data_IF_421281731020
#
_entry.id   IF_421281731020
#
_cell.length_a   1.000
_cell.length_b   1.000
_cell.length_c   1.000
_cell.angle_alpha   90.00
_cell.angle_beta   90.00
_cell.angle_gamma   90.00
#
_symmetry.space_group_name_H-M   'P 1'
#
loop_
_entity.id
_entity.type
_entity.pdbx_description
1 polymer ?
#
# COMPACT_ATOMS: atom_id res chain seq x y z
N UNK A 1 -14.82 -6.46 9.38
CA UNK A 1 -13.42 -8.00 9.03
C UNK A 1 -13.00 -6.82 8.47
N UNK A 2 -12.01 -7.05 8.67
CA UNK A 2 -10.56 -5.84 7.93
C UNK A 2 -10.33 -6.32 6.52
N UNK A 3 -10.35 -5.28 5.54
CA UNK A 3 -10.01 -5.31 4.85
C UNK A 3 -8.29 -5.25 3.90
N UNK A 4 -7.52 -5.94 3.29
CA UNK A 4 -6.21 -6.26 3.64
C UNK A 4 -5.89 -5.45 2.00
N UNK A 5 -4.78 -4.90 2.09
CA UNK A 5 -4.28 -4.55 0.39
C UNK A 5 -2.65 -4.63 0.38
N UNK A 6 -1.99 -5.42 -0.43
CA UNK A 6 -0.66 -5.42 -0.92
C UNK A 6 -0.37 -4.75 -2.00
N UNK A 7 0.17 -3.64 -2.18
CA UNK A 7 0.91 -3.19 -3.37
C UNK A 7 2.68 -3.09 -3.15
N UNK A 8 3.10 -4.12 -4.51
CA UNK A 8 4.39 -3.56 -4.84
C UNK A 8 4.49 -3.16 -5.73
N UNK A 9 5.91 -2.50 -5.94
CA UNK A 9 6.64 -1.59 -6.58
C UNK A 9 7.56 -1.61 -6.80
N UNK A 10 8.36 -1.43 -8.01
CA UNK A 10 9.82 -1.68 -8.10
C UNK A 10 10.40 -0.69 -8.65
N UNK A 11 11.15 0.11 -7.97
CA UNK A 11 11.54 1.39 -8.75
C UNK A 11 12.80 1.05 -9.49
N UNK A 12 13.08 1.96 -10.46
CA UNK A 12 13.87 1.70 -11.85
C UNK A 12 15.16 2.27 -10.93
N UNK A 13 16.48 1.65 -11.80
CA UNK A 13 17.71 1.89 -10.96
C UNK A 13 17.80 3.33 -10.69
N UNK A 14 18.01 3.39 -9.57
CA UNK A 14 18.73 4.76 -9.35
C UNK A 14 17.64 5.83 -8.89
N UNK A 15 16.23 5.25 -8.77
CA UNK A 15 14.87 5.90 -8.50
C UNK A 15 14.79 5.49 -6.91
N UNK A 16 15.34 4.27 -6.50
CA UNK A 16 14.78 4.14 -5.31
C UNK A 16 14.64 5.66 -3.81
N UNK A 17 15.64 6.13 -3.63
CA UNK A 17 15.85 7.25 -3.05
C UNK A 17 14.67 8.29 -2.73
N UNK A 18 14.10 8.17 -4.59
CA UNK A 18 13.32 9.61 -5.22
C UNK A 18 11.55 8.55 -5.18
N UNK A 19 11.96 8.21 -5.27
CA UNK A 19 10.48 6.50 -4.46
C UNK A 19 10.17 6.70 -3.41
N UNK A 20 11.56 6.58 -2.59
CA UNK A 20 10.94 6.60 -0.67
C UNK A 20 10.27 7.66 -0.29
N UNK A 21 11.16 9.10 -1.00
CA UNK A 21 10.18 10.52 -0.61
C UNK A 21 9.01 10.65 -0.79
N UNK A 22 8.82 10.40 -2.09
CA UNK A 22 7.41 10.53 -2.32
C UNK A 22 6.15 9.44 -1.98
N UNK A 23 6.73 8.27 -1.30
CA UNK A 23 6.11 7.42 -0.32
C UNK A 23 5.86 8.32 0.65
N UNK A 24 7.03 9.02 1.26
CA UNK A 24 6.54 9.84 2.77
C UNK A 24 5.61 11.31 2.47
N UNK A 25 5.74 11.41 1.10
CA UNK A 25 4.80 12.34 0.91
C UNK A 25 3.27 11.79 1.05
N UNK A 26 3.15 10.21 -0.02
CA UNK A 26 2.27 10.25 0.29
C UNK A 26 1.64 9.70 1.64
N UNK A 27 1.99 9.45 2.60
CA UNK A 27 1.73 8.84 4.18
C UNK A 27 1.77 10.28 4.16
N UNK A 28 2.48 11.35 4.57
CA UNK A 28 2.22 12.50 5.51
C UNK A 28 1.14 13.30 5.12
N UNK A 29 1.31 14.15 4.06
CA UNK A 29 0.85 15.07 2.61
C UNK A 29 -0.63 14.99 1.96
N UNK A 30 -1.17 13.20 2.08
CA UNK A 30 -2.03 12.66 1.37
C UNK A 30 -2.95 12.49 1.88
N UNK A 31 -2.53 10.88 2.42
CA UNK A 31 -3.39 10.27 3.72
C UNK A 31 -2.98 11.39 5.05
N UNK A 32 -2.34 12.04 5.23
CA UNK A 32 -2.76 12.65 6.38
C UNK A 32 -2.66 11.94 8.04
N UNK A 33 -2.96 11.81 8.65
CA UNK A 33 -3.61 11.27 10.03
C UNK A 33 -5.09 10.57 9.93
N UNK A 34 -4.59 9.11 9.41
CA UNK A 34 -5.58 8.30 9.31
C UNK A 34 -5.99 7.25 10.20
N UNK A 35 -6.71 7.17 11.60
CA UNK A 35 -6.30 6.70 12.49
C UNK A 35 -7.17 5.17 12.40
N UNK A 36 -8.34 4.97 11.39
CA UNK A 36 -8.79 3.77 11.11
C UNK A 36 -7.98 3.00 9.80
N UNK A 37 -6.92 3.15 9.69
CA UNK A 37 -5.97 3.04 8.71
C UNK A 37 -4.74 2.25 8.92
N UNK A 38 -3.95 0.70 9.01
CA UNK A 38 -3.14 0.26 9.00
C UNK A 38 -1.64 0.61 7.97
N UNK A 39 -0.90 1.01 7.67
CA UNK A 39 0.03 0.90 7.25
C UNK A 39 1.69 0.93 7.30
N UNK A 40 1.54 -0.21 6.33
CA UNK A 40 3.36 -0.84 6.59
C UNK A 40 4.13 -0.77 5.13
N UNK A 41 5.25 -0.14 5.10
CA UNK A 41 6.35 0.16 3.99
C UNK A 41 7.44 -0.45 4.10
N UNK A 42 7.74 -1.76 3.27
CA UNK A 42 8.60 -2.78 3.11
C UNK A 42 9.64 -2.29 2.01
N UNK A 43 11.03 -2.62 2.57
CA UNK A 43 12.01 -2.33 1.14
C UNK A 43 12.22 -4.18 1.23
N UNK A 44 12.03 -5.09 0.25
CA UNK A 44 12.27 -6.10 0.37
C UNK A 44 13.53 -6.46 -0.02
N UNK A 45 14.12 -7.86 0.12
CA UNK A 45 16.23 -8.46 -0.39
C UNK A 45 16.08 -7.89 -1.66
N UNK A 46 15.17 -8.05 -1.95
CA UNK A 46 15.99 -7.65 -4.45
C UNK A 46 15.26 -6.11 -4.50
N UNK A 47 15.05 -5.11 -3.26
CA UNK A 47 15.29 -3.68 -3.39
C UNK A 47 13.84 -3.48 -4.03
N UNK A 48 12.79 -4.20 -4.18
CA UNK A 48 11.50 -3.75 -4.19
C UNK A 48 10.76 -2.93 -3.20
N UNK A 49 9.30 -2.39 -3.38
CA UNK A 49 9.18 -1.86 -2.20
C UNK A 49 7.44 -2.25 -2.07
N UNK A 50 7.04 -2.51 -1.15
CA UNK A 50 5.81 -3.28 -0.69
C UNK A 50 5.10 -2.52 0.52
N UNK A 51 3.60 -1.97 0.04
CA UNK A 51 3.27 -1.36 1.07
C UNK A 51 1.96 -2.08 1.56
N UNK A 52 1.81 -2.22 2.52
CA UNK A 52 0.65 -3.19 3.34
C UNK A 52 -0.22 -2.19 3.46
N UNK A 53 -1.60 -2.22 3.65
CA UNK A 53 -2.45 -1.31 4.35
C UNK A 53 -3.54 -2.63 4.66
N UNK A 54 -4.65 -1.80 5.95
CA UNK A 54 -5.43 -2.83 6.44
C UNK A 54 -6.19 -1.49 6.89
N UNK A 55 -7.61 -1.75 6.28
CA UNK A 55 -9.21 -1.13 6.90
C UNK A 55 -9.80 -1.29 7.67
N UNK A 56 -10.69 -0.93 8.75
CA UNK A 56 -11.64 -1.76 9.10
C UNK A 56 -12.77 -2.74 7.94
N UNK A 57 -12.81 -1.84 6.75
CA UNK A 57 -13.74 -2.13 6.02
C UNK A 57 -13.35 -1.69 4.50
N UNK A 58 -14.22 -2.39 3.41
CA UNK A 58 -13.45 -1.86 2.28
C UNK A 58 -14.05 -0.49 1.84
N UNK A 59 -15.18 0.03 2.34
CA UNK A 59 -15.86 1.26 2.12
C UNK A 59 -14.29 2.54 2.46
N UNK A 60 -13.88 1.99 3.76
CA UNK A 60 -13.02 3.15 4.13
C UNK A 60 -11.72 3.22 3.11
N UNK A 61 -11.36 2.15 2.69
CA UNK A 61 -10.41 1.62 1.23
C UNK A 61 -10.89 2.69 0.51
N UNK A 62 -11.56 2.12 -0.19
CA UNK A 62 -12.59 2.50 -1.55
C UNK A 62 -12.44 4.58 -1.50
N UNK A 63 -12.77 5.09 -0.33
CA UNK A 63 -12.81 6.22 -0.04
C UNK A 63 -11.95 7.36 -0.55
N UNK A 64 -10.38 6.50 -0.34
CA UNK A 64 -8.79 7.24 -0.21
C UNK A 64 -8.46 6.79 -1.98
N UNK A 65 -9.14 5.65 -2.56
CA UNK A 65 -8.87 5.43 -3.82
C UNK A 65 -8.01 6.35 -4.87
N UNK A 66 -8.73 7.57 -4.85
CA UNK A 66 -8.95 8.32 -6.05
C UNK A 66 -7.60 8.88 -5.14
N UNK A 67 -7.33 9.48 -4.24
CA UNK A 67 -5.79 10.35 -3.95
C UNK A 67 -4.63 8.94 -3.80
N UNK A 68 -5.04 7.65 -3.88
CA UNK A 68 -4.26 7.03 -4.08
C UNK A 68 -3.41 6.95 -5.59
N UNK A 69 -4.35 7.14 -7.01
CA UNK A 69 -4.34 6.89 -7.85
C UNK A 69 -4.09 8.22 -8.30
N UNK A 70 -3.92 9.14 -7.73
CA UNK A 70 -3.79 10.59 -8.60
C UNK A 70 -1.72 10.49 -8.07
N UNK A 71 -1.64 9.92 -7.13
CA UNK A 71 -0.50 9.89 -5.96
C UNK A 71 0.64 9.21 -7.24
N UNK A 72 -0.07 7.97 -7.91
CA UNK A 72 0.56 6.96 -8.59
C UNK A 72 0.96 7.59 -9.67
N UNK A 73 0.15 8.70 -10.34
CA UNK A 73 -0.24 9.47 -11.82
C UNK A 73 1.07 10.27 -11.61
N UNK A 74 1.38 10.76 -10.27
CA UNK A 74 2.22 11.76 -10.08
C UNK A 74 3.66 11.22 -10.09
N UNK A 75 3.61 10.12 -10.17
CA UNK A 75 5.05 9.66 -9.76
C UNK A 75 5.26 8.06 -10.90
N UNK A 76 4.61 8.04 -11.82
CA UNK A 76 4.32 7.51 -12.32
C UNK A 76 6.06 7.07 -13.41
N UNK A 77 6.88 8.53 -13.37
CA UNK A 77 8.38 7.97 -14.23
C UNK A 77 9.18 7.01 -13.11
N UNK A 78 9.10 7.01 -12.21
CA UNK A 78 9.66 6.49 -10.96
C UNK A 78 10.08 4.50 -10.91
N UNK A 79 8.62 3.85 -10.92
CA UNK A 79 8.49 2.09 -11.13
C UNK A 79 8.85 2.08 -11.96
N UNK A 80 9.31 0.96 -12.41
CA UNK A 80 9.20 -0.26 -13.73
C UNK A 80 7.95 -0.58 -13.80
N UNK A 81 7.44 -0.50 -15.25
CA UNK A 81 6.44 -1.29 -15.46
C UNK A 81 6.57 -2.46 -16.31
N UNK A 82 5.95 -3.61 -15.82
CA UNK A 82 5.52 -4.93 -16.51
C UNK A 82 4.98 -4.91 -17.83
N UNK A 83 5.59 -5.76 -18.63
CA UNK A 83 4.75 -6.48 -20.04
C UNK A 83 3.37 -5.53 -20.40
N UNK A 84 2.77 -5.26 -19.53
CA UNK A 84 1.54 -5.19 -19.80
C UNK A 84 1.06 -3.77 -19.49
N UNK A 85 2.06 -2.66 -19.51
CA UNK A 85 2.62 -1.52 -18.81
C UNK A 85 2.14 -1.42 -17.20
N UNK A 86 1.98 -2.37 -16.40
CA UNK A 86 1.49 -1.62 -15.01
C UNK A 86 2.40 -1.97 -14.16
N UNK A 87 2.07 -0.72 -13.27
CA UNK A 87 3.16 0.05 -12.79
C UNK A 87 3.22 -0.71 -11.19
N UNK A 88 2.55 -1.35 -10.86
CA UNK A 88 2.36 -1.70 -9.57
C UNK A 88 1.79 -3.38 -9.45
N UNK A 89 2.14 -4.29 -9.15
CA UNK A 89 1.18 -5.62 -8.42
C UNK A 89 0.49 -5.19 -7.07
N UNK A 90 -0.72 -5.68 -7.26
CA UNK A 90 -1.55 -5.43 -5.91
C UNK A 90 -2.53 -6.76 -5.63
N UNK A 91 -2.64 -7.05 -4.79
CA UNK A 91 -3.47 -7.38 -4.18
C UNK A 91 -4.12 -7.02 -2.88
N UNK A 92 -5.64 -7.44 -3.09
CA UNK A 92 -6.44 -7.25 -1.62
C UNK A 92 -7.67 -8.21 -1.83
N UNK A 93 -7.71 -8.25 -0.22
CA UNK A 93 -8.74 -9.45 0.16
C UNK A 93 -9.02 -9.00 2.12
N UNK A 94 -10.57 -9.83 2.55
CA UNK A 94 -10.84 -9.38 3.66
C UNK A 94 -9.84 -10.57 4.47
N UNK A 95 -9.77 -10.14 5.44
CA UNK A 95 -9.38 -11.23 6.52
C UNK A 95 -9.74 -12.58 6.89
N UNK A 96 -9.28 -13.53 6.78
CA UNK A 96 -9.81 -14.61 7.30
C UNK A 96 -9.80 -15.12 8.61
N UNK A 97 -11.42 -14.44 8.74
CA UNK A 97 -11.42 -14.68 10.48
C UNK A 97 -11.71 -15.98 11.25
N UNK A 98 -11.51 -17.20 10.77
CA UNK A 98 -11.33 -18.73 11.39
C UNK A 98 -9.80 -18.36 11.94
N UNK A 99 -8.82 -17.80 11.11
CA UNK A 99 -7.56 -17.88 11.44
C UNK A 99 -7.02 -16.68 12.32
N UNK A 100 -8.00 -15.90 12.56
CA UNK A 100 -7.85 -14.83 13.60
C UNK A 100 -8.26 -15.63 14.34
N UNK A 101 -9.11 -15.94 15.07
CA UNK A 101 -9.65 -16.46 16.20
C UNK A 101 -8.65 -17.80 16.72
N UNK A 102 -7.83 -17.87 15.75
CA UNK A 102 -6.71 -18.98 16.30
C UNK A 102 -5.30 -18.55 16.96
N UNK A 103 -5.48 -17.01 16.93
CA UNK A 103 -4.54 -16.22 17.60
C UNK A 103 -3.34 -15.27 16.38
N UNK A 104 -3.93 -15.72 15.04
CA UNK A 104 -3.47 -14.83 14.03
C UNK A 104 -3.92 -13.76 13.84
N UNK A 105 -2.97 -12.83 13.49
CA UNK A 105 -3.83 -11.23 12.98
C UNK A 105 -4.47 -10.49 14.45
N UNK A 106 -3.61 -10.04 15.28
CA UNK A 106 -3.51 -9.73 16.57
C UNK A 106 -4.04 -7.87 16.51
N UNK A 107 -3.68 -7.09 14.85
CA UNK A 107 -4.24 -5.92 15.51
C UNK A 107 -5.78 -5.78 15.34
N UNK A 108 -6.18 -4.84 15.83
CA UNK A 108 -7.27 -4.14 16.00
C UNK A 108 -7.49 -2.56 15.45
N UNK A 109 -8.95 -2.73 15.17
CA UNK A 109 -8.99 -1.13 14.59
C UNK A 109 -9.77 0.05 15.69
N UNK A 110 -10.31 -0.82 16.49
CA UNK A 110 -10.51 -0.23 18.18
C UNK A 110 -10.08 0.73 18.26
#
# INVERSE_FOLDING_TARGET
MAFWSVVKFTPKDGCLERFLTEAKRLERDIWGDKQQRLSFWLKTTTDEIMQLRASPDMETLLATQDKGLDWLDSVDHLPEKDEEGSRTKAYSGFEIEELRNLGCGQFDFS
#
